data_IF_017242375914
#
_entry.id   IF_017242375914
#
_cell.length_a   1.000
_cell.length_b   1.000
_cell.length_c   1.000
_cell.angle_alpha   90.00
_cell.angle_beta   90.00
_cell.angle_gamma   90.00
#
_symmetry.space_group_name_H-M   'P 1'
#
loop_
_entity.id
_entity.type
_entity.pdbx_description
1 polymer ?
#
# COMPACT_ATOMS: atom_id res chain seq x y z
N UNK A 1 -39.33 -20.71 -2.18
CA UNK A 1 -38.19 -20.21 -0.93
C UNK A 1 -36.88 -20.20 -1.05
N UNK A 2 -36.29 -19.36 -1.26
CA UNK A 2 -34.72 -19.33 -1.69
C UNK A 2 -33.87 -19.36 -0.59
N UNK A 3 -32.88 -19.94 -0.36
CA UNK A 3 -31.44 -20.05 0.18
C UNK A 3 -30.24 -19.27 -0.23
N UNK A 4 -29.70 -18.44 0.58
CA UNK A 4 -28.79 -17.99 -0.37
C UNK A 4 -27.18 -17.56 0.71
N UNK A 5 -25.81 -18.05 0.23
CA UNK A 5 -25.27 -17.90 0.99
C UNK A 5 -24.43 -16.34 0.75
N UNK A 6 -23.85 -15.29 2.29
CA UNK A 6 -23.29 -14.52 1.70
C UNK A 6 -21.89 -14.23 2.55
N UNK A 7 -20.96 -13.68 2.57
CA UNK A 7 -19.97 -13.20 2.89
C UNK A 7 -19.35 -11.91 3.24
N UNK A 8 -19.54 -11.33 4.44
CA UNK A 8 -18.99 -9.85 4.62
C UNK A 8 -17.70 -9.81 5.03
N UNK A 9 -16.43 -10.72 5.03
CA UNK A 9 -15.60 -10.95 5.30
C UNK A 9 -14.65 -9.89 4.09
N UNK A 10 -14.01 -8.48 4.67
CA UNK A 10 -12.60 -8.10 3.61
C UNK A 10 -11.57 -8.89 3.09
N UNK A 11 -11.42 -9.92 3.90
CA UNK A 11 -10.62 -10.96 3.56
C UNK A 11 -10.95 -12.22 3.58
N UNK A 12 -11.83 -12.34 2.54
CA UNK A 12 -12.26 -14.33 2.82
C UNK A 12 -11.58 -15.06 2.37
N UNK A 13 -12.37 -16.09 3.53
CA UNK A 13 -10.88 -17.66 3.16
C UNK A 13 -11.43 -17.91 2.07
N UNK A 14 -10.77 -18.19 1.12
CA UNK A 14 -11.36 -18.72 -0.50
C UNK A 14 -11.16 -20.14 -0.91
N UNK A 15 -10.95 -20.62 0.67
CA UNK A 15 -11.32 -22.23 0.68
C UNK A 15 -12.63 -22.83 -0.02
N UNK A 16 -12.60 -23.59 -1.04
CA UNK A 16 -14.24 -24.15 -1.16
C UNK A 16 -15.13 -24.71 -0.14
N UNK A 17 -16.19 -24.35 -0.09
CA UNK A 17 -17.21 -24.74 1.32
C UNK A 17 -18.67 -25.73 0.32
N UNK A 18 -18.82 -26.42 0.96
CA UNK A 18 -19.35 -27.66 0.52
C UNK A 18 -20.61 -27.29 1.74
N UNK A 19 -21.94 -27.05 1.35
CA UNK A 19 -22.94 -26.43 2.38
C UNK A 19 -24.22 -27.65 1.74
N UNK A 20 -24.09 -28.73 2.65
CA UNK A 20 -25.27 -29.92 2.87
C UNK A 20 -26.72 -29.09 3.18
N UNK A 21 -27.61 -29.58 2.16
CA UNK A 21 -29.37 -29.26 2.60
C UNK A 21 -29.89 -30.46 2.73
N UNK A 22 -30.15 -30.66 4.17
CA UNK A 22 -30.98 -31.56 4.48
C UNK A 22 -32.55 -31.33 4.71
N UNK A 23 -33.88 -31.96 3.73
CA UNK A 23 -34.91 -31.61 3.92
C UNK A 23 -35.38 -32.96 4.49
N UNK A 24 -36.58 -32.55 5.66
CA UNK A 24 -37.07 -33.84 6.31
C UNK A 24 -38.14 -33.48 5.93
N UNK A 25 -39.26 -34.62 5.68
CA UNK A 25 -41.07 -34.79 5.56
C UNK A 25 -40.91 -35.19 7.00
N UNK A 26 -41.14 -35.96 8.31
CA UNK A 26 -41.15 -35.67 8.85
C UNK A 26 -42.24 -36.88 9.77
N UNK A 27 -42.24 -37.63 8.31
CA UNK A 27 -43.31 -38.50 8.58
C UNK A 27 -42.80 -40.22 8.92
N UNK A 28 -41.12 -40.17 9.24
CA UNK A 28 -40.68 -41.07 9.51
C UNK A 28 -40.40 -42.20 8.56
N UNK A 29 -39.53 -43.45 8.81
CA UNK A 29 -39.12 -44.16 7.99
C UNK A 29 -39.70 -45.92 7.90
N UNK A 30 -41.03 -45.58 9.00
CA UNK A 30 -42.21 -46.72 8.37
C UNK A 30 -42.08 -47.40 6.92
N UNK A 31 -42.39 -48.78 7.00
CA UNK A 31 -42.63 -49.08 5.68
C UNK A 31 -41.29 -49.21 4.84
N UNK A 32 -40.38 -48.91 4.79
CA UNK A 32 -39.45 -48.16 4.11
C UNK A 32 -39.10 -47.34 3.62
N UNK A 33 -40.29 -46.42 4.01
CA UNK A 33 -39.84 -44.77 3.69
C UNK A 33 -38.30 -44.30 4.09
N UNK A 34 -38.41 -43.32 3.22
CA UNK A 34 -36.90 -42.27 3.42
C UNK A 34 -37.39 -40.88 4.26
N UNK A 35 -36.86 -40.79 5.54
CA UNK A 35 -37.55 -39.75 6.28
C UNK A 35 -36.56 -37.77 5.99
N UNK A 36 -35.57 -37.98 4.81
CA UNK A 36 -34.91 -37.24 4.65
C UNK A 36 -34.06 -37.62 2.98
N UNK A 37 -34.07 -36.04 2.35
CA UNK A 37 -32.95 -35.99 1.44
C UNK A 37 -32.07 -34.87 1.74
N UNK A 38 -30.87 -35.28 1.72
CA UNK A 38 -29.67 -33.98 1.33
C UNK A 38 -29.04 -33.88 -0.33
N UNK A 39 -28.80 -32.60 -0.32
CA UNK A 39 -27.87 -32.13 -1.38
C UNK A 39 -27.31 -31.16 -1.34
N UNK A 40 -26.01 -30.99 -1.86
CA UNK A 40 -24.82 -30.38 -1.56
C UNK A 40 -24.87 -29.47 -2.91
N UNK A 41 -24.24 -27.99 -2.49
CA UNK A 41 -24.23 -27.06 -3.04
C UNK A 41 -22.33 -26.78 -2.86
N UNK A 42 -21.55 -26.81 -3.58
CA UNK A 42 -20.35 -25.97 -3.44
C UNK A 42 -20.28 -24.21 -3.96
N UNK A 43 -19.88 -23.88 -2.96
CA UNK A 43 -19.57 -22.06 -3.21
C UNK A 43 -18.03 -21.68 -3.15
N UNK A 44 -17.55 -21.35 -4.00
CA UNK A 44 -16.22 -20.93 -4.42
C UNK A 44 -16.27 -19.31 -3.78
N UNK A 45 -15.32 -18.75 -3.05
CA UNK A 45 -15.46 -17.40 -2.10
C UNK A 45 -13.97 -16.92 -3.31
N UNK A 46 -13.77 -15.84 -3.81
CA UNK A 46 -13.12 -15.25 -4.58
C UNK A 46 -12.81 -14.01 -3.73
N UNK A 47 -11.56 -13.51 -3.31
CA UNK A 47 -10.77 -12.67 -2.66
C UNK A 47 -10.62 -10.98 -3.79
N UNK A 48 -11.01 -9.76 -3.40
CA UNK A 48 -10.75 -9.03 -4.29
C UNK A 48 -10.09 -7.81 -3.63
N UNK A 49 -9.16 -7.48 -4.20
CA UNK A 49 -7.44 -6.81 -3.69
C UNK A 49 -8.28 -5.38 -3.15
N UNK A 50 -8.30 -4.94 -2.12
CA UNK A 50 -8.84 -3.13 -1.61
C UNK A 50 -7.55 -2.21 -1.93
N UNK A 51 -7.61 -1.45 -1.70
CA UNK A 51 -6.90 -0.14 -2.39
C UNK A 51 -6.32 0.48 -1.05
N UNK A 52 -4.61 0.68 -1.07
CA UNK A 52 -4.01 1.10 -0.07
C UNK A 52 -4.48 2.46 0.59
N UNK A 53 -3.79 3.28 1.70
CA UNK A 53 -4.62 4.06 2.17
C UNK A 53 -3.17 4.91 2.25
N UNK A 54 -3.48 6.17 2.54
CA UNK A 54 -2.60 7.40 3.20
C UNK A 54 -3.50 7.77 4.64
N UNK A 55 -2.82 7.90 5.63
CA UNK A 55 -3.71 9.04 7.23
C UNK A 55 -2.82 9.90 7.48
N UNK A 56 -2.87 10.77 7.50
CA UNK A 56 -2.34 12.30 8.21
C UNK A 56 -1.39 13.07 7.17
N UNK A 57 -1.50 12.51 6.09
CA UNK A 57 -0.49 12.85 4.98
C UNK A 57 -1.06 14.16 4.61
N UNK A 58 -0.71 15.60 5.09
CA UNK A 58 -0.90 16.46 4.28
C UNK A 58 -0.30 17.84 5.45
N UNK A 59 -0.60 19.14 4.48
CA UNK A 59 -0.06 20.26 5.03
C UNK A 59 1.01 20.86 4.10
N UNK A 60 1.72 21.35 5.05
CA UNK A 60 2.70 22.41 3.98
C UNK A 60 3.74 22.45 5.39
N UNK A 61 4.94 22.98 4.41
CA UNK A 61 6.33 22.53 4.92
C UNK A 61 7.30 24.16 4.49
N UNK A 62 8.48 23.94 5.50
CA UNK A 62 8.58 25.23 4.71
C UNK A 62 10.27 24.85 4.19
N UNK A 63 10.62 25.30 3.16
CA UNK A 63 12.47 24.98 2.92
C UNK A 63 13.15 26.16 2.66
N UNK A 64 14.59 26.52 2.98
CA UNK A 64 15.54 27.77 3.04
C UNK A 64 16.14 27.31 1.54
N UNK A 65 16.29 28.22 0.34
CA UNK A 65 17.49 27.90 -0.12
C UNK A 65 18.64 27.81 0.23
N UNK A 66 19.22 27.11 0.09
CA UNK A 66 20.85 26.40 0.14
C UNK A 66 20.69 25.72 1.88
N UNK A 67 19.84 25.49 2.24
CA UNK A 67 19.48 25.23 3.83
C UNK A 67 19.49 23.69 3.52
N UNK A 68 19.72 22.77 5.02
CA UNK A 68 19.09 21.26 5.37
C UNK A 68 17.64 20.99 4.93
N UNK A 69 17.90 19.76 4.43
CA UNK A 69 16.65 19.34 3.56
C UNK A 69 15.25 19.45 4.78
N UNK A 70 14.20 19.43 4.49
CA UNK A 70 13.05 19.29 5.53
C UNK A 70 12.59 18.02 5.29
N UNK A 71 12.02 17.45 6.33
CA UNK A 71 11.29 16.63 6.43
C UNK A 71 10.01 16.50 5.86
N UNK A 72 9.38 15.73 4.94
CA UNK A 72 8.06 16.44 4.35
C UNK A 72 6.46 15.73 5.00
N UNK A 73 6.57 14.57 5.98
CA UNK A 73 5.43 14.59 6.76
C UNK A 73 5.86 13.65 8.12
N UNK A 74 6.24 13.76 9.47
CA UNK A 74 6.68 13.45 10.51
C UNK A 74 5.41 12.13 11.07
N UNK A 75 4.10 12.40 10.75
CA UNK A 75 3.23 12.01 11.30
C UNK A 75 2.15 11.17 10.31
N UNK A 76 2.53 11.09 9.15
CA UNK A 76 1.74 10.49 7.87
C UNK A 76 1.67 8.88 8.31
N UNK A 77 0.65 7.84 7.94
CA UNK A 77 0.82 6.32 7.81
C UNK A 77 0.35 5.92 6.76
N UNK A 78 0.87 4.77 5.73
CA UNK A 78 0.37 4.40 5.07
C UNK A 78 -0.07 2.39 5.74
N UNK A 79 -1.16 2.01 5.08
CA UNK A 79 -1.91 1.11 5.22
C UNK A 79 -2.51 -0.05 4.18
N UNK A 80 -2.50 -1.03 3.78
CA UNK A 80 -3.05 -1.91 3.12
C UNK A 80 -3.23 -2.82 3.62
N UNK A 81 -4.40 -3.37 3.10
CA UNK A 81 -5.83 -4.56 4.18
C UNK A 81 -4.69 -5.91 4.08
N UNK A 82 -4.51 -6.07 2.45
CA UNK A 82 -4.21 -7.78 2.17
C UNK A 82 -2.57 -7.34 2.87
N UNK A 83 -1.87 -6.82 2.24
CA UNK A 83 -0.36 -6.61 3.15
C UNK A 83 -0.04 -6.61 4.04
N UNK A 84 -1.14 -6.02 5.06
CA UNK A 84 -0.97 -6.16 6.60
C UNK A 84 -0.84 -7.14 7.27
N UNK A 85 -1.89 -8.01 7.07
CA UNK A 85 -2.36 -9.28 7.27
C UNK A 85 -1.22 -10.31 7.41
N UNK A 86 -0.14 -9.92 6.01
CA UNK A 86 1.37 -10.78 6.10
C UNK A 86 2.44 -9.87 6.12
N UNK A 87 1.90 -8.68 7.66
CA UNK A 87 2.61 -7.83 7.38
C UNK A 87 4.37 -7.78 6.63
N UNK A 88 3.68 -7.30 5.36
CA UNK A 88 4.71 -7.87 4.19
C UNK A 88 4.49 -6.95 3.32
N UNK A 89 5.12 -5.59 2.87
CA UNK A 89 4.73 -5.00 2.03
C UNK A 89 5.81 -5.15 0.70
N UNK A 90 6.38 -6.43 0.33
CA UNK A 90 7.08 -6.67 -0.61
C UNK A 90 6.82 -6.42 -1.80
N UNK A 91 6.91 -6.03 -2.54
CA UNK A 91 6.65 -5.67 -4.04
C UNK A 91 5.58 -4.62 -4.35
N UNK A 92 5.63 -3.82 -3.11
CA UNK A 92 4.84 -2.78 -2.86
C UNK A 92 5.15 -1.38 -3.53
N UNK A 93 4.84 -0.40 -3.81
CA UNK A 93 5.79 0.80 -4.14
C UNK A 93 5.39 2.32 -3.67
N UNK A 94 6.36 3.11 -3.73
CA UNK A 94 6.06 4.17 -3.16
C UNK A 94 6.82 5.35 -3.92
N UNK A 95 6.00 6.01 -4.62
CA UNK A 95 6.94 7.15 -5.54
C UNK A 95 6.64 8.68 -5.39
N UNK A 96 7.12 9.45 -4.92
CA UNK A 96 7.42 10.67 -5.01
C UNK A 96 8.03 11.37 -6.04
N UNK A 97 7.06 12.57 -6.74
CA UNK A 97 7.98 14.00 -7.54
C UNK A 97 6.92 14.57 -7.23
N UNK A 98 7.42 15.83 -8.03
CA UNK A 98 6.70 16.76 -8.42
C UNK A 98 5.73 17.06 -9.04
N UNK A 99 4.56 17.88 -8.53
CA UNK A 99 3.59 18.20 -9.17
C UNK A 99 3.29 18.92 -10.72
N UNK A 100 3.24 18.46 -11.83
CA UNK A 100 3.57 19.20 -13.38
C UNK A 100 4.91 18.48 -13.82
N UNK A 101 5.32 17.22 -12.89
CA UNK A 101 6.26 16.51 -14.09
C UNK A 101 7.82 16.40 -12.92
N UNK A 102 8.50 15.44 -13.20
CA UNK A 102 9.82 15.52 -12.40
C UNK A 102 10.96 16.73 -12.47
N UNK A 103 11.72 16.90 -12.17
CA UNK A 103 12.50 18.16 -12.18
C UNK A 103 14.13 17.55 -11.52
N UNK A 104 15.09 17.62 -11.93
CA UNK A 104 16.56 17.15 -11.56
C UNK A 104 16.80 18.15 -10.18
N UNK A 105 16.41 19.37 -10.14
CA UNK A 105 16.70 20.35 -8.58
C UNK A 105 15.69 19.64 -7.63
N UNK A 106 15.11 19.26 -7.45
CA UNK A 106 14.39 18.48 -6.55
C UNK A 106 15.34 17.12 -5.75
N UNK A 107 15.35 17.35 -4.42
CA UNK A 107 16.51 15.86 -3.65
C UNK A 107 15.83 15.56 -2.81
N UNK A 108 15.29 14.33 -2.82
CA UNK A 108 14.64 13.49 -2.30
C UNK A 108 15.42 12.51 -1.21
N UNK A 109 15.63 12.51 0.11
CA UNK A 109 16.43 12.48 1.03
C UNK A 109 15.89 11.50 1.75
N UNK A 110 17.54 10.29 2.88
CA UNK A 110 16.63 9.82 4.06
C UNK A 110 16.47 10.63 5.13
N UNK A 111 16.12 11.24 6.21
CA UNK A 111 16.61 11.27 7.67
C UNK A 111 16.37 10.43 8.73
N UNK A 112 17.04 10.75 9.70
CA UNK A 112 16.54 10.31 11.17
C UNK A 112 17.29 8.86 10.56
N UNK A 113 16.90 7.86 11.27
CA UNK A 113 17.56 6.60 10.64
C UNK A 113 17.24 5.83 9.18
N UNK A 114 16.56 6.81 8.38
CA UNK A 114 16.60 6.46 6.46
C UNK A 114 17.57 6.92 6.01
N UNK A 115 18.23 5.75 5.41
CA UNK A 115 19.46 6.13 4.26
C UNK A 115 18.87 5.54 3.04
N UNK A 116 19.36 6.39 1.82
CA UNK A 116 19.42 6.08 0.70
C UNK A 116 20.33 5.78 -0.16
N UNK A 117 21.04 5.02 -0.33
CA UNK A 117 22.29 4.86 -0.82
C UNK A 117 22.29 3.95 -1.65
N UNK A 118 23.13 4.05 -2.85
CA UNK A 118 23.63 3.33 -3.85
C UNK A 118 22.44 2.24 -4.56
N UNK A 119 21.02 2.82 -4.52
CA UNK A 119 19.81 2.09 -4.56
C UNK A 119 19.24 1.27 -3.62
N UNK A 120 19.76 1.05 -2.45
CA UNK A 120 19.00 0.60 -1.69
C UNK A 120 18.65 1.67 -0.66
N UNK A 121 17.56 1.29 0.29
CA UNK A 121 16.68 1.78 1.16
C UNK A 121 16.96 1.15 2.48
N UNK A 122 17.40 1.42 3.62
CA UNK A 122 17.69 0.95 4.50
C UNK A 122 17.02 1.95 5.68
N UNK A 123 16.55 1.12 6.81
CA UNK A 123 15.86 1.92 7.88
C UNK A 123 16.55 1.26 8.88
N UNK A 124 17.64 1.86 9.81
CA UNK A 124 18.28 1.81 10.95
C UNK A 124 19.70 0.41 11.00
N UNK A 125 20.00 0.56 9.32
CA UNK A 125 21.05 -0.81 9.36
C UNK A 125 20.01 -1.81 8.02
N UNK A 126 18.70 -1.92 8.26
CA UNK A 126 17.91 -2.80 8.02
C UNK A 126 17.65 -2.39 6.35
N UNK A 127 17.67 -3.57 5.15
CA UNK A 127 17.25 -3.16 3.92
C UNK A 127 15.92 -3.23 4.28
N UNK A 128 15.13 -2.11 3.24
CA UNK A 128 13.64 -2.27 3.38
C UNK A 128 13.40 -2.11 1.99
N UNK A 129 14.06 -1.68 1.28
CA UNK A 129 13.80 -1.41 0.03
C UNK A 129 14.78 -0.42 -1.15
N UNK A 130 14.69 -0.91 -2.04
CA UNK A 130 15.18 -0.41 -2.92
C UNK A 130 14.84 1.02 -4.23
N UNK A 131 14.99 1.55 -5.01
CA UNK A 131 15.62 2.75 -5.74
C UNK A 131 16.49 2.35 -7.06
N UNK A 132 16.10 3.76 -7.61
CA UNK A 132 16.49 3.77 -9.14
C UNK A 132 17.98 5.10 -9.30
N UNK A 133 18.64 5.21 -8.90
CA UNK A 133 19.57 6.47 -8.51
C UNK A 133 19.27 7.23 -10.02
N UNK A 134 19.45 6.77 -11.24
CA UNK A 134 19.03 7.93 -12.35
C UNK A 134 17.59 8.52 -12.39
N UNK A 135 16.57 7.66 -11.39
CA UNK A 135 15.24 8.07 -11.16
C UNK A 135 15.08 9.57 -10.34
N UNK A 136 15.80 9.23 -9.51
CA UNK A 136 16.11 10.26 -8.06
C UNK A 136 16.59 11.10 -8.76
N UNK A 137 17.83 11.20 -9.06
CA UNK A 137 18.44 11.98 -10.19
C UNK A 137 18.19 13.12 -10.68
N UNK A 138 16.82 12.38 -11.45
CA UNK A 138 16.20 13.08 -12.39
C UNK A 138 14.97 14.06 -11.80
N UNK A 139 14.64 13.63 -10.52
CA UNK A 139 13.70 14.47 -9.21
C UNK A 139 12.56 13.35 -9.25
N UNK A 140 12.67 11.94 -8.96
CA UNK A 140 11.56 11.28 -8.95
C UNK A 140 12.21 10.03 -7.83
N UNK A 141 11.39 9.86 -6.83
CA UNK A 141 11.83 9.00 -5.92
C UNK A 141 10.68 7.71 -5.95
N UNK A 142 11.18 6.92 -6.94
CA UNK A 142 10.35 5.27 -6.26
C UNK A 142 11.31 4.16 -5.61
N UNK A 143 10.29 3.94 -4.46
CA UNK A 143 11.05 2.94 -3.82
C UNK A 143 10.17 1.54 -3.62
N UNK A 144 10.64 0.80 -4.12
CA UNK A 144 10.44 -0.66 -4.35
C UNK A 144 10.44 -1.28 -2.94
N UNK A 145 9.51 -1.72 -1.92
CA UNK A 145 9.48 -2.31 -0.67
C UNK A 145 10.55 -3.79 -0.73
N UNK A 146 10.96 -4.37 -0.37
CA UNK A 146 11.45 -5.41 -0.27
C UNK A 146 10.44 -6.63 0.43
N UNK A 147 11.08 -7.71 0.27
CA UNK A 147 10.05 -9.48 0.86
C UNK A 147 10.60 -8.99 2.34
N UNK A 148 9.75 -9.41 3.25
CA UNK A 148 9.58 -8.52 4.79
C UNK A 148 9.57 -7.23 5.35
N UNK A 149 9.49 -6.29 4.42
CA UNK A 149 9.29 -4.92 4.96
C UNK A 149 8.02 -4.95 5.58
N UNK A 150 7.98 -5.07 7.15
CA UNK A 150 6.48 -4.71 8.09
C UNK A 150 5.90 -3.94 7.08
N UNK A 151 4.85 -3.51 7.99
CA UNK A 151 3.76 -2.20 8.09
C UNK A 151 4.51 -0.81 8.55
N UNK A 152 5.21 -1.16 9.86
CA UNK A 152 5.76 -0.03 10.49
C UNK A 152 7.20 0.22 10.57
N UNK A 153 7.72 -0.26 9.69
CA UNK A 153 8.73 -0.32 8.67
C UNK A 153 8.50 0.65 7.50
N UNK A 154 7.73 0.33 6.43
CA UNK A 154 7.13 1.34 5.60
C UNK A 154 6.34 2.67 5.76
N UNK A 155 6.36 2.33 6.56
CA UNK A 155 5.33 3.70 7.97
C UNK A 155 6.88 4.91 8.59
N UNK A 156 7.81 4.04 8.94
CA UNK A 156 9.03 4.87 9.08
C UNK A 156 9.82 5.50 7.98
N UNK A 157 9.61 4.56 7.05
CA UNK A 157 10.52 4.97 5.46
C UNK A 157 9.57 6.28 5.20
N UNK A 158 8.42 5.95 5.28
CA UNK A 158 7.59 7.45 4.66
C UNK A 158 7.47 8.55 5.60
N UNK A 159 7.62 8.49 7.01
CA UNK A 159 7.80 9.69 7.59
C UNK A 159 9.10 10.51 7.94
N UNK A 160 9.87 9.70 7.34
CA UNK A 160 11.67 10.25 7.35
C UNK A 160 11.89 10.56 5.98
N UNK A 161 11.15 10.26 5.69
CA UNK A 161 11.61 10.83 3.79
C UNK A 161 11.63 12.82 4.07
N UNK A 162 12.57 13.55 3.20
CA UNK A 162 13.04 14.39 3.22
C UNK A 162 12.67 15.28 2.41
N UNK A 163 12.84 17.08 1.99
CA UNK A 163 12.97 17.03 0.23
C UNK A 163 14.50 18.45 0.57
N UNK A 164 14.72 18.59 -0.53
CA UNK A 164 15.82 20.02 -0.50
C UNK A 164 15.19 20.15 -2.21
N UNK A 165 15.80 21.75 -2.62
CA UNK A 165 15.81 21.68 -3.69
C UNK A 165 17.55 22.44 -4.17
N UNK A 166 18.07 21.94 -5.13
CA UNK A 166 19.36 22.76 -5.59
C UNK A 166 19.05 23.89 -6.70
N UNK A 167 18.07 24.24 -6.79
CA UNK A 167 18.31 25.47 -7.72
C UNK A 167 18.80 26.34 -7.25
N UNK A 168 19.84 27.64 -7.82
CA UNK A 168 19.88 28.84 -7.60
C UNK A 168 18.67 29.66 -7.79
N UNK A 169 17.67 29.56 -8.20
CA UNK A 169 16.48 30.05 -8.69
C UNK A 169 15.22 29.21 -8.00
N UNK A 170 14.83 28.69 -7.33
CA UNK A 170 13.75 27.85 -6.92
C UNK A 170 12.40 28.57 -7.60
N UNK A 171 11.22 27.37 -7.76
CA UNK A 171 10.15 28.48 -7.27
C UNK A 171 9.66 28.46 -5.88
N UNK A 172 8.62 29.33 -5.80
CA UNK A 172 8.78 30.18 -4.42
C UNK A 172 7.54 28.99 -3.55
N UNK A 173 7.14 27.64 -4.54
CA UNK A 173 6.54 26.40 -3.92
C UNK A 173 6.57 24.82 -4.80
N UNK A 174 6.48 24.28 -4.09
CA UNK A 174 6.21 22.91 -5.23
C UNK A 174 5.66 21.64 -4.05
N UNK A 175 4.27 21.44 -4.78
CA UNK A 175 3.84 20.11 -4.71
C UNK A 175 4.07 18.85 -4.87
N UNK A 176 4.48 17.92 -3.95
CA UNK A 176 5.22 16.66 -4.28
C UNK A 176 4.19 15.91 -3.79
N UNK A 177 3.97 15.01 -4.54
CA UNK A 177 2.80 13.91 -5.00
C UNK A 177 3.28 12.53 -4.15
N UNK A 178 2.65 12.45 -3.73
CA UNK A 178 2.90 11.03 -3.58
C UNK A 178 1.85 9.44 -3.93
N UNK A 179 2.29 8.45 -4.47
CA UNK A 179 1.44 7.19 -5.11
C UNK A 179 2.19 6.51 -4.29
N UNK A 180 1.38 5.65 -3.81
CA UNK A 180 1.43 3.93 -3.18
C UNK A 180 0.67 3.03 -3.78
N UNK A 181 1.38 2.14 -4.43
CA UNK A 181 0.66 1.01 -5.03
C UNK A 181 0.83 0.27 -4.38
N UNK A 182 0.18 -1.12 -4.10
CA UNK A 182 -0.17 -2.47 -3.54
C UNK A 182 1.27 -3.58 -4.16
N UNK A 183 1.15 -3.35 -5.30
CA UNK A 183 1.74 -3.94 -6.02
C UNK A 183 1.54 -5.49 -6.35
N UNK A 184 0.19 -5.76 -6.71
CA UNK A 184 -0.84 -6.98 -6.67
C UNK A 184 -0.76 -6.85 -8.20
N UNK A 185 0.22 -7.75 -8.40
CA UNK A 185 -0.13 -7.76 -10.31
C UNK A 185 0.09 -9.16 -10.51
N UNK A 186 0.20 -10.24 -9.47
CA UNK A 186 0.15 -11.48 -9.31
C UNK A 186 -0.99 -11.91 -8.58
N UNK A 187 -2.27 -11.05 -8.41
CA UNK A 187 -3.26 -11.62 -7.65
C UNK A 187 -2.82 -12.15 -6.41
N UNK A 188 -1.77 -11.72 -5.97
CA UNK A 188 -1.47 -12.44 -4.18
C UNK A 188 -2.17 -11.95 -3.40
N UNK A 189 -2.86 -10.67 -3.50
CA UNK A 189 -4.09 -10.06 -2.98
C UNK A 189 -5.77 -10.20 -3.21
N UNK A 190 -5.63 -10.95 -3.89
CA UNK A 190 -6.82 -11.38 -4.62
C UNK A 190 -7.09 -10.70 -5.93
N UNK A 191 -8.35 -10.76 -6.55
CA UNK A 191 -8.54 -10.56 -8.11
C UNK A 191 -8.68 -8.78 -8.17
N UNK A 192 -8.43 -8.20 -9.62
CA UNK A 192 -8.98 -6.70 -9.57
C UNK A 192 -7.28 -5.88 -9.92
N UNK A 193 -6.30 -7.06 -9.85
CA UNK A 193 -5.16 -6.07 -10.05
C UNK A 193 -4.53 -5.43 -8.82
N UNK A 194 -3.25 -4.21 -9.11
CA UNK A 194 -2.67 -3.67 -8.44
C UNK A 194 -3.60 -2.51 -8.42
N UNK A 195 -4.00 -1.42 -7.08
CA UNK A 195 -4.33 -0.24 -6.68
C UNK A 195 -3.43 0.46 -6.03
N UNK A 196 -3.84 1.66 -6.08
CA UNK A 196 -3.41 3.02 -5.60
C UNK A 196 -3.81 3.97 -4.59
N UNK A 197 -3.27 4.72 -4.16
CA UNK A 197 -3.72 5.37 -3.44
C UNK A 197 -2.49 6.53 -3.61
N UNK A 198 -3.34 8.23 -3.38
CA UNK A 198 -2.27 9.16 -3.73
C UNK A 198 -2.56 10.09 -2.39
N UNK A 199 -1.51 11.42 -2.25
CA UNK A 199 -1.43 12.04 -1.08
C UNK A 199 -0.78 13.12 -2.30
N UNK A 200 -0.42 14.22 -1.52
CA UNK A 200 0.44 15.30 -1.69
C UNK A 200 0.76 16.65 -0.07
N UNK A 201 1.99 16.88 -0.47
CA UNK A 201 2.43 17.85 0.46
C UNK A 201 3.06 18.96 -0.17
N UNK A 202 2.83 20.30 0.08
CA UNK A 202 3.12 21.61 -0.43
C UNK A 202 4.01 22.19 0.51
N UNK A 203 5.72 21.92 0.06
CA UNK A 203 6.99 22.87 0.18
C UNK A 203 6.81 24.26 -0.21
N UNK A 204 6.84 25.61 0.73
CA UNK A 204 6.91 26.70 0.64
C UNK A 204 8.16 26.87 0.50
N UNK A 205 9.11 27.30 -0.97
CA UNK A 205 10.68 27.67 -0.78
C UNK A 205 10.54 29.57 -0.48
N UNK A 206 11.87 29.61 0.28
CA UNK A 206 12.47 30.90 0.73
C UNK A 206 13.31 30.76 -0.03
N UNK A 207 14.12 32.07 -0.96
CA UNK A 207 15.15 32.25 -1.29
C UNK A 207 15.65 33.54 -0.30
#
# INVERSE_FOLDING_TARGET
>A
QRVAYGNSSQLPDTTPRSITITVKDGDGTANGGTDSVSSTVNVNVISVNDAPTFSNLSGTRAFTEGGNAVVLDSNASLADRELAINNNYGGATLTLSRTGGANGDDDFRGSGSLTLNAGEVRLGGTLVGNYNQATLDAGTLQITFTNGTTNAQATSVLRQLSYANTSDAPPTSVTVNYVLNDGNTAGAQGTGGAKTASGAITVNITS
#
